data_IF_652026841303
#
_entry.id   IF_652026841303
#
_cell.length_a   1.000
_cell.length_b   1.000
_cell.length_c   1.000
_cell.angle_alpha   90.00
_cell.angle_beta   90.00
_cell.angle_gamma   90.00
#
_symmetry.space_group_name_H-M   'P 1'
#
loop_
_entity.id
_entity.type
_entity.pdbx_description
1 polymer ?
#
# COMPACT_ATOMS: atom_id res chain seq x y z
N UNK A 1 18.05 28.64 13.01
CA UNK A 1 18.71 27.68 12.48
C UNK A 1 17.45 26.69 12.34
N UNK A 2 16.52 26.48 13.60
CA UNK A 2 15.89 25.48 14.32
C UNK A 2 13.94 25.73 13.23
N UNK A 3 13.75 26.57 12.77
CA UNK A 3 12.98 27.28 11.33
C UNK A 3 13.03 26.55 10.36
N UNK A 4 14.45 26.79 9.41
CA UNK A 4 14.57 26.23 8.26
C UNK A 4 14.72 24.65 8.65
N UNK A 5 15.14 24.12 9.20
CA UNK A 5 14.83 22.59 9.56
C UNK A 5 13.43 21.70 9.63
N UNK A 6 12.78 22.62 10.20
CA UNK A 6 11.14 22.31 10.15
C UNK A 6 10.27 22.50 8.82
N UNK A 7 10.58 24.03 8.03
CA UNK A 7 10.57 24.25 6.76
C UNK A 7 11.05 22.76 5.84
N UNK A 8 12.58 22.42 5.74
CA UNK A 8 12.96 21.56 5.05
C UNK A 8 12.30 20.64 5.30
N UNK A 9 11.83 19.81 6.06
CA UNK A 9 11.23 18.66 6.55
C UNK A 9 9.84 18.65 6.36
N UNK A 10 8.98 19.75 6.45
CA UNK A 10 7.51 19.71 5.40
C UNK A 10 7.80 19.80 4.67
N UNK A 11 8.70 20.23 3.72
CA UNK A 11 8.93 20.80 1.98
C UNK A 11 8.83 19.29 1.59
N UNK A 12 10.04 19.12 2.33
CA UNK A 12 10.26 17.46 1.67
C UNK A 12 9.21 16.18 2.10
N UNK A 13 8.66 16.37 3.16
CA UNK A 13 7.13 16.01 3.19
C UNK A 13 6.18 15.99 2.36
N UNK A 14 6.36 17.57 1.36
CA UNK A 14 5.21 18.11 0.74
C UNK A 14 5.42 17.45 -0.71
N UNK A 15 6.84 17.69 -0.86
CA UNK A 15 7.47 17.41 -2.21
C UNK A 15 7.44 15.94 -2.79
N UNK A 16 7.84 14.74 -1.47
CA UNK A 16 7.69 13.23 -1.45
C UNK A 16 6.20 13.28 -1.67
N UNK A 17 4.99 13.71 -0.72
CA UNK A 17 3.44 13.16 -1.09
C UNK A 17 3.02 13.75 -2.31
N UNK A 18 3.51 15.22 -3.17
CA UNK A 18 2.68 15.53 -4.07
C UNK A 18 2.73 15.07 -5.27
N UNK A 19 4.32 14.56 -5.57
CA UNK A 19 4.76 13.51 -6.95
C UNK A 19 3.71 12.35 -7.40
N UNK A 20 3.67 11.46 -6.48
CA UNK A 20 2.33 10.33 -6.67
C UNK A 20 1.08 10.46 -6.60
N UNK A 21 0.48 11.26 -6.20
CA UNK A 21 -0.54 12.18 -6.13
C UNK A 21 -0.60 12.99 -7.01
N UNK A 22 0.04 13.48 -7.72
CA UNK A 22 0.02 13.90 -9.59
C UNK A 22 -0.19 12.93 -10.42
N UNK A 23 0.43 11.90 -10.51
CA UNK A 23 0.91 11.16 -10.74
C UNK A 23 -0.84 10.18 -11.17
N UNK A 24 -1.45 9.83 -9.99
CA UNK A 24 -2.50 9.78 -9.57
C UNK A 24 -3.77 10.54 -10.24
N UNK A 25 -3.58 11.43 -10.02
CA UNK A 25 -4.91 12.82 -10.84
C UNK A 25 -4.55 12.71 -12.18
N UNK A 26 -3.14 12.87 -12.79
CA UNK A 26 -3.19 12.23 -14.04
C UNK A 26 -4.03 11.19 -14.77
N UNK A 27 -3.45 9.99 -14.26
CA UNK A 27 -3.95 8.87 -14.69
C UNK A 27 -5.39 8.80 -15.07
N UNK A 28 -5.58 9.31 -13.50
CA UNK A 28 -7.65 8.96 -13.50
C UNK A 28 -8.03 10.18 -14.31
N UNK A 29 -7.92 11.24 -14.77
CA UNK A 29 -8.37 12.49 -15.32
C UNK A 29 -8.04 11.87 -17.18
N UNK A 30 -7.29 11.41 -17.68
CA UNK A 30 -7.03 10.51 -18.56
C UNK A 30 -7.69 9.44 -18.78
N UNK A 31 -7.99 8.89 -17.98
CA UNK A 31 -8.87 7.21 -18.18
C UNK A 31 -10.66 7.84 -18.35
N UNK A 32 -10.86 8.99 -17.56
CA UNK A 32 -12.01 9.04 -17.99
C UNK A 32 -11.99 9.89 -18.86
N UNK A 33 -11.35 11.11 -19.32
CA UNK A 33 -11.36 11.25 -21.21
C UNK A 33 -11.18 10.34 -21.71
N UNK A 34 -10.28 9.26 -22.22
CA UNK A 34 -10.48 7.73 -22.98
C UNK A 34 -11.68 7.56 -22.93
N UNK A 35 -12.56 7.16 -21.73
CA UNK A 35 -13.72 6.54 -21.57
C UNK A 35 -15.04 7.64 -22.38
N UNK A 36 -15.11 8.91 -21.81
CA UNK A 36 -15.75 9.88 -22.82
C UNK A 36 -15.84 9.81 -24.44
N UNK A 37 -14.52 9.89 -24.92
CA UNK A 37 -14.11 9.57 -26.06
C UNK A 37 -14.56 8.36 -27.13
N UNK A 38 -13.72 7.45 -26.12
CA UNK A 38 -14.67 5.70 -26.42
C UNK A 38 -15.92 5.54 -26.11
N UNK A 39 -16.79 6.10 -25.74
CA UNK A 39 -18.02 5.33 -25.53
C UNK A 39 -18.90 6.64 -26.03
N UNK A 40 -18.65 7.45 -26.49
CA UNK A 40 -19.10 8.89 -26.69
C UNK A 40 -20.64 8.26 -28.01
N UNK A 41 -21.80 8.69 -27.91
CA UNK A 41 -22.63 8.23 -29.29
C UNK A 41 -22.16 8.64 -30.37
N UNK A 42 -21.79 7.58 -31.27
CA UNK A 42 -21.90 8.01 -32.62
C UNK A 42 -20.56 7.89 -33.19
N UNK A 43 -19.36 7.35 -32.28
CA UNK A 43 -17.98 7.12 -32.96
C UNK A 43 -17.63 5.70 -32.69
N UNK A 44 -17.03 5.07 -33.47
CA UNK A 44 -16.65 4.12 -33.73
C UNK A 44 -15.19 3.89 -32.61
N UNK A 45 -15.12 3.36 -31.62
CA UNK A 45 -14.02 2.49 -31.07
C UNK A 45 -12.69 2.42 -31.61
N UNK A 46 -10.97 2.78 -31.74
CA UNK A 46 -10.11 2.59 -31.91
C UNK A 46 -9.95 1.51 -31.07
N UNK A 47 -9.38 0.53 -31.18
CA UNK A 47 -8.50 -1.11 -30.66
C UNK A 47 -7.13 -0.50 -29.94
N UNK A 48 -6.69 0.32 -30.10
CA UNK A 48 -5.63 1.45 -29.58
C UNK A 48 -5.85 1.71 -28.46
N UNK A 49 -6.53 2.83 -29.17
CA UNK A 49 -7.54 3.62 -27.57
C UNK A 49 -7.97 2.54 -26.56
N UNK A 50 -8.97 1.76 -26.88
CA UNK A 50 -9.70 1.13 -25.61
C UNK A 50 -8.76 -0.04 -25.02
N UNK A 51 -6.99 -0.33 -25.60
CA UNK A 51 -6.23 -0.96 -25.07
C UNK A 51 -5.17 0.02 -23.90
N UNK A 52 -4.99 1.05 -24.69
CA UNK A 52 -4.69 2.50 -24.10
C UNK A 52 -5.65 2.84 -22.83
N UNK A 53 -6.69 2.42 -22.86
CA UNK A 53 -7.18 2.90 -21.56
C UNK A 53 -7.49 1.74 -20.43
N UNK A 54 -7.06 0.62 -21.19
CA UNK A 54 -7.04 -0.55 -20.08
C UNK A 54 -5.82 -0.03 -19.08
N UNK A 55 -4.62 -0.08 -20.09
CA UNK A 55 -3.60 -0.12 -19.98
C UNK A 55 -3.17 0.97 -18.40
N UNK A 56 -3.89 2.11 -19.45
CA UNK A 56 -4.18 3.64 -17.77
C UNK A 56 -4.58 3.05 -16.73
N UNK A 57 -5.82 1.71 -16.79
CA UNK A 57 -6.53 1.58 -15.62
C UNK A 57 -6.18 0.74 -15.08
N UNK A 58 -5.18 -0.15 -15.33
CA UNK A 58 -4.18 -1.09 -14.61
C UNK A 58 -2.80 -0.98 -13.87
N UNK A 59 -2.23 0.47 -14.63
CA UNK A 59 -1.15 1.58 -14.08
C UNK A 59 -1.54 2.50 -12.86
N UNK A 60 -2.71 2.43 -12.40
CA UNK A 60 -3.65 3.24 -11.20
C UNK A 60 -3.39 2.57 -9.95
N UNK A 61 -2.48 3.37 -9.22
CA UNK A 61 -1.78 3.16 -7.97
C UNK A 61 -3.28 2.93 -7.10
N UNK A 62 -3.95 2.15 -6.34
CA UNK A 62 -4.86 2.58 -5.25
C UNK A 62 -4.78 3.30 -4.11
N UNK A 63 -3.28 3.51 -3.91
CA UNK A 63 -2.87 4.07 -3.00
C UNK A 63 -2.78 5.28 -3.02
N UNK A 64 -1.98 5.96 -4.21
CA UNK A 64 -2.23 7.06 -4.86
C UNK A 64 -3.35 8.04 -4.87
N UNK A 65 -4.44 6.97 -5.57
CA UNK A 65 -5.86 7.31 -5.87
C UNK A 65 -6.91 7.59 -4.04
N UNK A 66 -6.19 6.65 -3.22
CA UNK A 66 -6.88 7.19 -1.82
C UNK A 66 -6.61 8.44 -1.18
N UNK A 67 -5.02 8.40 -1.15
CA UNK A 67 -4.23 10.13 -1.02
C UNK A 67 -4.96 11.30 -1.54
N UNK A 68 -4.83 10.77 -3.22
CA UNK A 68 -6.08 12.27 -3.74
C UNK A 68 -7.38 12.32 -2.71
N UNK A 69 -8.23 11.43 -3.44
CA UNK A 69 -9.58 11.55 -2.13
C UNK A 69 -9.46 11.66 -0.60
N UNK A 70 -8.61 11.30 0.32
CA UNK A 70 -8.46 12.11 1.43
C UNK A 70 -8.08 13.34 1.48
N UNK A 71 -7.04 13.65 0.20
CA UNK A 71 -6.54 15.17 0.23
C UNK A 71 -8.03 16.42 0.01
N UNK A 72 -9.05 15.73 -0.44
CA UNK A 72 -9.80 16.25 -0.43
C UNK A 72 -11.23 16.26 0.09
N UNK A 73 -10.98 15.61 0.92
CA UNK A 73 -12.60 14.29 1.74
C UNK A 73 -13.12 14.09 0.78
N UNK A 74 -13.16 13.01 -0.21
CA UNK A 74 -13.74 12.53 -0.83
C UNK A 74 -13.70 10.89 -0.67
N UNK A 75 -13.01 10.67 0.37
CA UNK A 75 -12.49 9.21 0.59
C UNK A 75 -13.16 7.96 0.86
N UNK A 76 -14.95 8.32 1.16
CA UNK A 76 -15.93 7.50 0.98
C UNK A 76 -16.16 7.26 -0.65
N UNK A 77 -15.56 8.29 -1.37
CA UNK A 77 -16.14 7.67 -2.58
C UNK A 77 -15.12 6.92 -3.93
N UNK A 78 -14.21 6.61 -2.96
CA UNK A 78 -13.54 5.42 -3.48
C UNK A 78 -13.42 4.29 -3.87
N UNK A 79 -14.77 3.76 -3.02
CA UNK A 79 -15.35 2.17 -3.64
C UNK A 79 -15.78 2.55 -4.65
N UNK A 80 -17.17 3.53 -4.96
CA UNK A 80 -17.86 3.45 -6.35
C UNK A 80 -16.71 3.76 -7.73
N UNK A 81 -15.66 5.05 -7.32
CA UNK A 81 -14.66 5.21 -8.47
C UNK A 81 -14.19 3.72 -8.56
N UNK A 82 -13.33 3.40 -7.74
CA UNK A 82 -12.62 1.57 -8.08
C UNK A 82 -14.00 0.73 -8.98
N UNK A 83 -15.09 0.73 -8.33
CA UNK A 83 -16.12 -0.38 -9.34
C UNK A 83 -15.99 0.31 -10.34
N UNK A 84 -16.13 1.30 -11.09
CA UNK A 84 -16.41 1.89 -11.82
C UNK A 84 -15.38 1.47 -12.47
N UNK A 85 -14.37 2.27 -12.88
CA UNK A 85 -12.67 1.61 -13.26
C UNK A 85 -12.65 0.44 -13.92
N UNK A 86 -13.35 -0.45 -12.91
CA UNK A 86 -13.41 -1.92 -13.11
C UNK A 86 -14.14 -2.21 -14.06
N UNK A 87 -15.52 -2.14 -13.93
CA UNK A 87 -16.10 -2.11 -15.42
C UNK A 87 -16.00 -1.58 -16.52
N UNK A 88 -15.19 -0.20 -15.89
CA UNK A 88 -14.90 0.25 -17.78
C UNK A 88 -13.69 -0.95 -18.14
N UNK A 89 -12.95 -1.31 -17.43
CA UNK A 89 -11.64 -2.23 -17.94
C UNK A 89 -12.33 -3.23 -18.88
N UNK A 90 -13.12 -3.95 -17.48
CA UNK A 90 -13.93 -5.52 -18.52
C UNK A 90 -14.65 -5.11 -19.66
N UNK A 91 -15.20 -3.82 -20.07
CA UNK A 91 -15.87 -3.15 -21.00
C UNK A 91 -14.85 -3.24 -22.11
N UNK A 92 -13.44 -2.29 -22.23
CA UNK A 92 -12.25 -2.25 -22.67
C UNK A 92 -11.84 -3.36 -23.68
N UNK A 93 -12.02 -4.61 -22.37
CA UNK A 93 -11.47 -5.94 -23.17
C UNK A 93 -12.55 -6.46 -23.82
N UNK A 94 -14.12 -6.19 -23.51
CA UNK A 94 -14.90 -7.02 -24.24
C UNK A 94 -15.34 -5.84 -25.91
N UNK A 95 -14.69 -5.39 -26.15
CA UNK A 95 -15.42 -4.06 -27.20
C UNK A 95 -14.91 -4.45 -27.94
N UNK A 96 -13.52 -5.49 -28.09
CA UNK A 96 -13.50 -6.27 -29.36
C UNK A 96 -13.96 -6.65 -30.40
N UNK A 97 -15.46 -7.17 -29.53
CA UNK A 97 -16.48 -7.41 -30.57
C UNK A 97 -17.72 -6.10 -30.80
N UNK A 98 -18.13 -5.77 -31.93
CA UNK A 98 -18.45 -4.80 -32.59
C UNK A 98 -19.73 -3.92 -31.46
N UNK A 99 -19.43 -2.57 -32.09
CA UNK A 99 -20.53 -1.38 -31.28
C UNK A 99 -21.05 -1.47 -29.52
N UNK A 100 -20.24 -1.44 -28.68
CA UNK A 100 -20.54 -1.59 -27.32
C UNK A 100 -20.69 -0.30 -26.94
N UNK A 101 -22.09 0.34 -26.73
CA UNK A 101 -22.55 1.46 -25.94
C UNK A 101 -22.54 1.10 -24.36
N UNK A 102 -22.28 2.38 -23.78
CA UNK A 102 -22.69 2.75 -22.29
C UNK A 102 -24.26 2.46 -22.08
N UNK A 103 -24.53 1.92 -21.00
CA UNK A 103 -25.94 1.33 -20.46
C UNK A 103 -26.48 3.23 -19.76
N UNK A 104 -27.11 3.48 -19.93
CA UNK A 104 -27.54 5.08 -18.89
C UNK A 104 -27.19 4.82 -17.65
N UNK A 105 -27.36 4.00 -17.32
CA UNK A 105 -26.48 4.03 -15.84
C UNK A 105 -24.94 4.06 -15.59
N UNK A 106 -24.24 3.51 -16.60
CA UNK A 106 -23.02 3.31 -16.65
C UNK A 106 -22.18 4.57 -17.27
N UNK A 107 -22.85 5.44 -17.75
CA UNK A 107 -23.49 7.31 -18.39
C UNK A 107 -23.38 7.78 -17.24
N UNK A 108 -24.44 7.70 -16.51
CA UNK A 108 -24.55 8.54 -14.85
C UNK A 108 -22.79 7.84 -14.00
N UNK A 109 -22.50 6.53 -14.04
CA UNK A 109 -21.67 6.64 -13.30
C UNK A 109 -20.38 7.12 -14.02
N UNK A 110 -19.71 7.46 -15.22
CA UNK A 110 -19.13 8.27 -15.71
C UNK A 110 -18.89 9.44 -15.25
N UNK A 111 -20.46 9.96 -15.63
CA UNK A 111 -20.62 11.32 -15.04
C UNK A 111 -20.27 12.10 -13.51
N UNK A 112 -20.25 11.03 -12.60
CA UNK A 112 -20.30 10.58 -11.63
C UNK A 112 -18.85 10.48 -11.05
N UNK A 113 -17.89 9.38 -11.72
CA UNK A 113 -17.18 9.25 -11.34
C UNK A 113 -15.80 10.66 -11.95
N UNK A 114 -16.28 11.22 -13.28
CA UNK A 114 -15.79 12.19 -13.42
C UNK A 114 -15.80 13.91 -12.47
N UNK A 115 -17.09 13.98 -11.80
CA UNK A 115 -17.17 15.30 -10.87
C UNK A 115 -16.06 14.74 -9.50
N UNK A 116 -16.09 13.29 -8.67
CA UNK A 116 -15.56 13.24 -8.08
C UNK A 116 -13.93 13.65 -8.44
N UNK A 117 -13.41 12.81 -9.96
CA UNK A 117 -12.07 13.20 -10.53
C UNK A 117 -12.06 14.77 -10.55
N UNK A 118 -12.45 15.42 -10.91
CA UNK A 118 -12.67 16.79 -11.54
C UNK A 118 -12.55 17.20 -9.84
N UNK A 119 -13.57 17.16 -9.10
CA UNK A 119 -13.17 17.76 -7.36
C UNK A 119 -11.65 17.52 -7.03
N UNK A 120 -11.32 16.20 -6.96
CA UNK A 120 -10.38 15.69 -6.27
C UNK A 120 -9.51 16.22 -7.02
N UNK A 121 -8.98 16.58 -8.01
CA UNK A 121 -7.91 16.89 -9.19
C UNK A 121 -7.87 18.60 -8.90
N UNK A 122 -8.67 19.26 -9.27
CA UNK A 122 -8.82 20.56 -9.58
C UNK A 122 -8.44 21.69 -8.29
N UNK A 123 -8.41 20.99 -7.12
CA UNK A 123 -8.53 21.32 -5.69
C UNK A 123 -7.05 21.47 -5.54
N UNK A 124 -6.22 21.04 -6.48
CA UNK A 124 -4.98 21.43 -6.34
C UNK A 124 -4.37 22.26 -7.44
N UNK A 125 -5.26 21.57 -8.22
CA UNK A 125 -4.45 22.99 -9.38
C UNK A 125 -4.64 24.62 -8.58
N UNK A 126 -5.98 24.73 -7.82
CA UNK A 126 -6.14 25.81 -7.19
C UNK A 126 -5.03 26.37 -6.02
N UNK A 127 -4.93 25.39 -5.08
CA UNK A 127 -3.96 25.92 -3.82
C UNK A 127 -2.93 26.57 -4.24
N UNK A 128 -2.62 27.56 -4.74
CA UNK A 128 -1.63 28.44 -4.54
C UNK A 128 -2.42 29.56 -4.08
N UNK A 129 -2.00 29.56 -2.43
CA UNK A 129 -2.34 30.91 -1.81
C UNK A 129 -3.92 31.25 -0.99
N UNK A 130 -3.94 30.18 0.00
CA UNK A 130 -5.07 31.15 0.70
C UNK A 130 -4.89 30.88 2.12
N UNK A 131 -4.06 31.40 3.04
CA UNK A 131 -4.11 31.32 4.42
C UNK A 131 -5.06 31.23 5.23
N UNK A 132 -5.52 30.37 5.77
CA UNK A 132 -6.94 30.10 6.28
C UNK A 132 -6.79 30.02 7.94
N UNK A 133 -6.80 31.33 8.23
CA UNK A 133 -6.83 31.36 9.96
C UNK A 133 -7.55 30.69 10.76
N UNK A 134 -6.27 30.08 11.65
CA UNK A 134 -6.48 29.30 12.73
C UNK A 134 -7.13 30.28 13.68
N UNK A 135 -8.47 30.54 14.59
CA UNK A 135 -9.36 31.21 15.39
C UNK A 135 -8.44 30.99 16.84
N UNK A 136 -7.78 31.44 17.15
CA UNK A 136 -7.48 32.14 18.67
C UNK A 136 -8.76 32.75 19.59
N UNK A 137 -9.41 31.85 19.96
CA UNK A 137 -10.29 32.20 21.06
C UNK A 137 -9.62 32.05 22.58
N UNK A 138 -9.84 33.48 23.03
CA UNK A 138 -9.64 33.79 24.27
C UNK A 138 -11.06 33.46 25.39
N UNK A 139 -10.20 33.09 26.54
CA UNK A 139 -10.49 33.71 27.49
C UNK A 139 -10.67 32.70 28.81
N UNK A 140 -9.73 32.77 30.06
CA UNK A 140 -9.93 32.75 31.60
C UNK A 140 -7.95 32.97 31.73
N UNK A 141 -8.09 33.80 32.46
CA UNK A 141 -8.78 34.85 33.50
C UNK A 141 -8.08 34.32 35.05
N UNK A 142 -6.98 34.86 35.60
CA UNK A 142 -6.92 34.74 36.54
C UNK A 142 -6.09 36.05 37.34
N UNK A 143 -6.11 36.53 38.60
CA UNK A 143 -6.15 38.01 38.90
C UNK A 143 -4.55 38.62 39.55
N UNK A 144 -4.20 39.28 39.80
CA UNK A 144 -3.21 39.91 40.21
C UNK A 144 -3.64 39.74 41.85
N UNK A 145 -2.84 39.33 43.00
CA UNK A 145 -2.14 40.42 43.86
C UNK A 145 -1.24 41.32 43.92
N UNK A 146 -1.35 42.51 43.51
CA UNK A 146 -0.79 43.70 44.71
C UNK A 146 1.37 43.30 44.92
N UNK A 147 2.12 44.46 44.38
CA UNK A 147 2.92 44.61 45.85
C UNK A 147 3.23 44.66 46.58
N UNK A 148 4.19 44.26 47.68
CA UNK A 148 4.49 44.82 48.37
C UNK A 148 6.36 44.67 48.86
N UNK A 149 6.36 46.08 48.48
CA UNK A 149 7.75 46.64 48.69
C UNK A 149 8.21 46.35 50.32
N UNK A 150 9.58 45.19 50.15
CA UNK A 150 10.53 45.01 51.16
C UNK A 150 12.17 45.34 50.86
N UNK A 151 13.10 46.26 51.06
CA UNK A 151 14.11 46.32 50.16
C UNK A 151 14.79 45.03 51.17
N UNK A 152 15.76 45.03 50.63
CA UNK A 152 17.39 44.20 51.23
C UNK A 152 17.94 43.05 50.76
N UNK A 153 18.76 43.43 49.98
CA UNK A 153 19.92 42.55 49.51
C UNK A 153 20.79 42.66 48.17
N UNK A 154 20.80 43.23 47.75
CA UNK A 154 21.67 43.77 46.61
C UNK A 154 22.93 42.69 46.85
N UNK A 155 22.80 41.43 46.75
CA UNK A 155 23.78 40.30 46.43
C UNK A 155 24.49 40.61 45.32
N UNK A 156 25.93 41.10 45.63
CA UNK A 156 27.08 41.22 44.27
C UNK A 156 26.77 39.74 43.71
N UNK A 157 26.58 39.72 42.73
CA UNK A 157 26.83 38.57 41.03
C UNK A 157 28.30 38.35 41.26
N UNK A 158 29.37 37.87 41.87
CA UNK A 158 30.15 37.58 41.82
C UNK A 158 30.38 37.37 40.42
N UNK A 159 31.72 39.08 39.42
CA UNK A 159 31.94 38.97 38.41
C UNK A 159 33.05 37.92 37.99
N UNK A 160 32.36 37.22 37.18
CA UNK A 160 33.45 35.82 36.76
C UNK A 160 34.01 36.62 35.69
N UNK A 161 35.43 36.37 35.54
CA UNK A 161 36.11 37.11 34.07
C UNK A 161 35.47 36.96 32.89
N UNK A 162 36.03 37.53 32.18
CA UNK A 162 35.57 37.19 30.77
C UNK A 162 35.87 35.84 30.31
N UNK A 163 37.41 35.49 30.61
CA UNK A 163 37.25 33.98 30.23
C UNK A 163 36.56 32.82 30.84
N UNK A 164 35.96 33.03 31.75
CA UNK A 164 34.76 32.23 32.30
C UNK A 164 33.35 32.56 31.84
N UNK A 165 33.15 33.53 31.48
CA UNK A 165 32.10 33.86 30.83
C UNK A 165 31.59 33.15 29.26
N UNK A 166 33.13 33.10 28.31
CA UNK A 166 33.23 32.25 27.12
C UNK A 166 32.80 31.23 27.66
N UNK A 167 33.85 30.26 28.68
CA UNK A 167 33.59 28.90 28.87
C UNK A 167 32.33 28.64 29.14
N UNK A 168 31.57 29.26 29.69
CA UNK A 168 29.76 28.77 30.17
C UNK A 168 29.37 28.64 29.02
N UNK A 169 29.64 29.92 28.00
CA UNK A 169 28.87 29.83 26.72
C UNK A 169 29.05 28.94 25.84
N UNK A 170 30.59 28.04 25.91
CA UNK A 170 30.44 27.24 24.59
C UNK A 170 29.89 25.85 25.39
N UNK A 171 29.91 25.67 26.95
CA UNK A 171 29.24 24.48 27.67
C UNK A 171 28.24 24.53 27.68
N UNK A 172 27.57 25.77 27.39
CA UNK A 172 26.10 25.37 26.98
C UNK A 172 25.34 25.07 25.83
N UNK A 173 26.25 25.60 24.58
CA UNK A 173 25.86 25.14 23.40
C UNK A 173 26.20 23.99 23.26
N UNK A 174 27.52 22.84 24.23
CA UNK A 174 27.65 21.71 23.81
C UNK A 174 26.63 20.82 24.40
N UNK A 175 25.92 21.57 25.50
CA UNK A 175 24.87 20.82 26.11
C UNK A 175 23.50 20.53 25.11
N UNK A 176 23.54 21.73 24.82
CA UNK A 176 22.24 21.81 23.76
C UNK A 176 22.25 21.36 22.41
N UNK A 177 23.35 21.26 22.16
CA UNK A 177 24.02 19.94 20.80
C UNK A 177 22.94 18.53 21.07
N UNK A 178 24.08 18.43 22.28
CA UNK A 178 24.01 17.05 22.93
C UNK A 178 22.45 16.30 22.98
N UNK A 179 21.64 17.52 23.73
CA UNK A 179 20.50 17.21 24.07
C UNK A 179 19.97 16.88 22.99
N UNK A 180 19.75 17.99 21.74
CA UNK A 180 18.93 18.17 20.58
C UNK A 180 19.24 16.39 19.23
N UNK A 181 20.70 15.94 19.49
CA UNK A 181 21.39 15.15 19.07
C UNK A 181 20.47 13.59 19.48
N UNK A 182 20.28 13.81 20.81
CA UNK A 182 19.57 12.46 21.66
C UNK A 182 18.45 12.53 21.44
N UNK A 183 17.40 13.55 21.40
CA UNK A 183 16.53 14.44 20.86
C UNK A 183 16.00 13.68 19.51
N UNK A 184 16.68 13.56 18.49
CA UNK A 184 16.53 13.37 17.30
C UNK A 184 16.83 11.89 16.87
N UNK A 185 18.22 11.28 17.47
CA UNK A 185 18.29 9.78 17.75
C UNK A 185 17.21 9.03 18.67
N UNK A 186 16.33 9.47 19.69
CA UNK A 186 15.07 8.99 20.10
C UNK A 186 14.16 9.16 19.37
N UNK A 187 13.85 10.05 18.33
CA UNK A 187 12.51 9.66 17.73
C UNK A 187 13.11 9.32 16.46
N UNK A 188 14.25 8.91 15.44
CA UNK A 188 14.22 7.97 14.74
C UNK A 188 14.27 6.81 15.18
N UNK A 189 14.59 6.23 16.61
CA UNK A 189 14.53 5.00 17.48
C UNK A 189 13.32 4.05 17.65
N UNK A 190 11.95 5.46 17.92
CA UNK A 190 10.89 5.30 17.86
C UNK A 190 10.05 5.11 17.05
N UNK A 191 10.39 5.65 15.46
CA UNK A 191 10.08 5.66 14.17
C UNK A 191 10.19 4.27 13.50
N UNK A 192 11.30 3.33 14.45
CA UNK A 192 11.67 2.58 13.16
C UNK A 192 11.15 1.22 14.57
N UNK A 193 11.15 1.57 16.10
CA UNK A 193 10.19 0.98 16.69
C UNK A 193 8.98 0.31 15.96
N UNK A 194 7.97 1.56 16.17
CA UNK A 194 6.88 1.68 15.74
C UNK A 194 6.32 1.12 14.22
N UNK A 195 7.18 1.43 13.30
CA UNK A 195 7.41 0.16 12.10
C UNK A 195 7.60 -1.26 12.59
N UNK A 196 9.47 -1.44 12.88
CA UNK A 196 8.84 -3.27 13.33
C UNK A 196 7.69 -3.80 14.22
N UNK A 197 7.30 -2.89 15.12
CA UNK A 197 6.01 -3.44 15.68
C UNK A 197 4.64 -3.65 15.11
N UNK A 198 4.61 -2.98 13.87
CA UNK A 198 3.38 -2.77 13.00
C UNK A 198 3.83 -3.99 12.11
N UNK A 199 5.14 -4.07 11.31
CA UNK A 199 4.98 -5.29 10.93
C UNK A 199 4.88 -6.76 11.50
N UNK A 200 5.62 -6.81 12.60
CA UNK A 200 5.26 -7.94 13.42
C UNK A 200 4.13 -8.46 13.69
N UNK A 201 2.96 -7.19 14.42
CA UNK A 201 1.65 -7.38 14.29
C UNK A 201 0.78 -7.85 12.86
N UNK A 202 1.37 -7.71 11.75
CA UNK A 202 0.85 -8.21 10.81
C UNK A 202 1.44 -9.37 10.10
N UNK A 203 2.70 -9.87 10.74
CA UNK A 203 2.97 -11.29 10.66
C UNK A 203 2.13 -12.26 11.44
N UNK A 204 2.20 -12.00 12.49
CA UNK A 204 1.76 -12.67 14.11
C UNK A 204 -0.19 -12.64 13.18
N UNK A 205 -0.56 -11.56 12.68
CA UNK A 205 -1.83 -11.24 12.39
C UNK A 205 -2.61 -12.30 11.27
N UNK A 206 -1.48 -12.57 10.37
CA UNK A 206 -1.76 -13.51 9.03
C UNK A 206 -1.32 -14.67 9.38
N UNK A 207 -0.23 -15.41 10.40
CA UNK A 207 -0.21 -16.59 10.66
C UNK A 207 0.09 -17.35 10.01
N UNK A 208 0.74 -17.42 8.58
CA UNK A 208 1.35 -17.68 7.66
C UNK A 208 2.76 -18.49 8.14
N UNK A 209 3.01 -19.67 7.83
CA UNK A 209 3.87 -20.81 8.01
C UNK A 209 4.74 -20.87 6.44
N UNK A 210 5.60 -21.05 6.36
CA UNK A 210 6.53 -21.61 5.73
C UNK A 210 6.67 -22.73 6.06
N UNK A 211 6.20 -23.87 5.13
CA UNK A 211 6.50 -25.45 5.23
C UNK A 211 6.66 -26.44 3.89
N UNK A 212 6.57 -28.07 3.76
CA UNK A 212 6.81 -28.56 2.86
C UNK A 212 5.96 -29.75 3.12
N UNK A 213 4.54 -29.24 2.83
CA UNK A 213 3.60 -31.06 3.77
C UNK A 213 3.32 -30.91 2.27
N UNK A 214 3.17 -32.55 2.00
CA UNK A 214 2.77 -33.40 0.46
C UNK A 214 1.44 -33.25 0.28
N UNK A 215 0.93 -32.66 -0.32
CA UNK A 215 -0.47 -32.70 -0.93
C UNK A 215 -0.90 -33.39 -2.38
N UNK A 216 -2.06 -33.26 -2.44
CA UNK A 216 -2.70 -33.51 -3.87
C UNK A 216 -3.39 -32.55 -4.10
N UNK A 217 -3.44 -31.51 -5.54
CA UNK A 217 -4.40 -30.94 -5.99
C UNK A 217 -4.88 -31.32 -7.40
N UNK A 218 -6.38 -31.24 -6.60
CA UNK A 218 -7.52 -31.90 -7.46
C UNK A 218 -8.38 -30.35 -8.21
N UNK A 219 -8.18 -30.56 -9.64
CA UNK A 219 -8.69 -29.48 -10.40
C UNK A 219 -9.28 -30.33 -11.66
N UNK A 220 -10.05 -29.80 -11.81
CA UNK A 220 -11.34 -30.18 -13.45
C UNK A 220 -10.73 -31.77 -13.99
N UNK A 221 -10.75 -32.51 -12.85
CA UNK A 221 -10.42 -34.01 -12.76
C UNK A 221 -9.32 -34.71 -13.24
N UNK A 222 -8.39 -34.09 -13.41
CA UNK A 222 -6.77 -33.93 -12.48
C UNK A 222 -6.38 -33.89 -11.72
N UNK A 223 -5.87 -34.77 -10.98
CA UNK A 223 -5.29 -35.29 -9.78
C UNK A 223 -3.42 -34.61 -9.75
N UNK A 224 -3.05 -33.77 -9.43
CA UNK A 224 -2.02 -33.05 -10.02
C UNK A 224 -1.13 -33.15 -7.97
N UNK A 225 0.30 -34.46 -7.69
CA UNK A 225 1.01 -34.35 -6.70
C UNK A 225 1.48 -33.12 -6.85
N UNK A 226 2.06 -33.03 -5.11
CA UNK A 226 2.87 -31.46 -5.44
C UNK A 226 3.22 -31.47 -3.60
N UNK A 227 3.08 -30.42 -3.24
CA UNK A 227 3.74 -29.36 -1.78
C UNK A 227 3.34 -28.45 -1.40
N UNK A 228 2.79 -28.40 -0.43
CA UNK A 228 2.59 -26.85 0.25
C UNK A 228 3.57 -26.60 1.10
N UNK A 229 3.85 -25.21 0.28
CA UNK A 229 5.17 -24.39 0.64
C UNK A 229 4.87 -23.81 1.80
N UNK A 230 3.83 -22.89 1.47
CA UNK A 230 3.14 -21.82 2.81
C UNK A 230 1.60 -22.29 3.10
N UNK A 231 1.56 -22.30 4.21
CA UNK A 231 0.47 -22.67 4.48
C UNK A 231 -0.22 -21.01 5.25
N UNK A 232 -1.18 -20.89 5.39
CA UNK A 232 -2.28 -19.94 6.31
C UNK A 232 -3.42 -20.29 6.47
N UNK A 233 -4.23 -19.44 7.35
CA UNK A 233 -5.32 -19.53 7.40
C UNK A 233 -6.82 -19.54 6.65
N UNK A 234 -6.10 -19.22 5.71
CA UNK A 234 -7.26 -18.72 4.58
C UNK A 234 -6.46 -19.36 3.58
N UNK A 235 -6.00 -19.72 3.38
CA UNK A 235 -5.14 -19.86 2.04
C UNK A 235 -3.78 -20.40 2.10
N UNK A 236 -2.88 -21.14 0.96
CA UNK A 236 -1.88 -21.67 0.58
C UNK A 236 -1.10 -21.54 -0.52
N UNK A 237 0.22 -21.60 -0.73
CA UNK A 237 0.68 -21.90 -2.05
C UNK A 237 1.42 -23.16 -2.27
N UNK A 238 0.56 -23.81 -2.91
CA UNK A 238 1.42 -25.08 -3.82
C UNK A 238 1.93 -25.24 -4.60
N UNK A 239 2.87 -25.99 -4.75
CA UNK A 239 4.34 -25.94 -5.69
C UNK A 239 3.95 -28.03 -6.49
N UNK A 240 3.52 -28.09 -7.73
CA UNK A 240 3.63 -29.38 -8.58
C UNK A 240 5.08 -30.03 -8.17
N UNK A 241 4.83 -31.41 -7.90
CA UNK A 241 5.82 -31.71 -8.10
C UNK A 241 7.02 -32.29 -8.83
N UNK A 242 6.38 -31.78 -10.44
CA UNK A 242 7.20 -32.07 -11.49
C UNK A 242 6.74 -30.90 -12.42
N UNK A 243 7.79 -30.58 -13.49
CA UNK A 243 7.09 -29.36 -14.53
C UNK A 243 5.99 -29.83 -15.24
N UNK A 244 6.15 -31.21 -15.32
CA UNK A 244 4.84 -32.09 -16.72
C UNK A 244 3.55 -31.82 -15.59
N UNK A 245 3.57 -32.04 -14.27
CA UNK A 245 2.54 -31.80 -13.21
C UNK A 245 2.09 -30.04 -13.71
N UNK A 246 3.33 -29.39 -13.59
CA UNK A 246 2.80 -28.00 -13.58
C UNK A 246 2.13 -27.67 -14.99
N UNK A 247 2.20 -28.31 -15.71
CA UNK A 247 1.74 -28.01 -17.44
C UNK A 247 0.12 -28.52 -17.13
N UNK A 248 -0.34 -29.91 -16.29
CA UNK A 248 -1.69 -30.01 -16.42
C UNK A 248 -2.53 -28.94 -15.72
N UNK A 249 -1.84 -27.98 -14.95
CA UNK A 249 -2.62 -26.61 -14.11
C UNK A 249 -2.17 -25.81 -15.23
N UNK A 250 -1.23 -25.29 -15.94
CA UNK A 250 -1.31 -24.36 -17.17
C UNK A 250 -2.80 -24.21 -17.92
N UNK A 251 -2.85 -23.24 -18.02
CA UNK A 251 -4.57 -23.14 -18.51
C UNK A 251 -5.59 -22.99 -17.49
N UNK A 252 -5.47 -23.16 -16.14
CA UNK A 252 -6.83 -23.32 -15.00
C UNK A 252 -6.93 -21.70 -14.81
N UNK A 253 -8.18 -21.22 -15.38
CA UNK A 253 -8.24 -20.15 -15.06
C UNK A 253 -8.22 -19.48 -13.55
N UNK A 254 -8.48 -18.14 -13.24
CA UNK A 254 -7.94 -18.11 -11.68
C UNK A 254 -9.27 -17.63 -11.34
N UNK A 255 -9.76 -18.12 -10.21
CA UNK A 255 -10.74 -17.86 -9.59
C UNK A 255 -11.84 -19.73 -10.39
N UNK A 256 -11.06 -20.48 -10.87
CA UNK A 256 -11.79 -21.91 -10.41
C UNK A 256 -11.72 -22.83 -9.24
N UNK A 257 -12.69 -23.38 -8.58
CA UNK A 257 -12.57 -23.90 -7.69
C UNK A 257 -12.10 -25.34 -7.66
N UNK A 258 -11.11 -25.54 -6.64
CA UNK A 258 -10.41 -26.63 -6.46
C UNK A 258 -10.68 -27.35 -5.28
N UNK A 259 -10.09 -28.88 -5.38
CA UNK A 259 -9.54 -29.76 -4.15
C UNK A 259 -8.46 -29.95 -3.51
N UNK A 260 -8.29 -29.25 -2.22
CA UNK A 260 -6.53 -29.73 -1.87
C UNK A 260 -6.89 -30.73 -1.54
N UNK A 261 -5.94 -32.13 -1.41
CA UNK A 261 -5.89 -32.94 -0.61
C UNK A 261 -4.62 -33.09 0.68
N UNK A 262 -4.99 -32.74 1.64
CA UNK A 262 -3.37 -32.85 2.61
C UNK A 262 -3.90 -34.17 3.15
N UNK A 263 -3.08 -34.88 2.77
CA UNK A 263 -3.16 -36.14 3.54
C UNK A 263 -4.78 -36.86 3.98
N UNK A 264 -5.65 -36.56 5.00
CA UNK A 264 -7.20 -37.55 5.10
C UNK A 264 -7.55 -36.01 4.95
N UNK A 265 -7.70 -34.95 5.07
CA UNK A 265 -8.08 -33.45 4.96
C UNK A 265 -8.21 -32.86 3.31
N UNK A 266 -9.85 -32.92 3.03
CA UNK A 266 -10.02 -32.72 2.10
C UNK A 266 -10.09 -31.00 2.24
N UNK A 267 -9.84 -30.15 1.56
CA UNK A 267 -10.44 -29.23 1.46
C UNK A 267 -10.64 -28.15 0.51
N UNK A 268 -11.95 -27.54 0.30
CA UNK A 268 -12.17 -26.65 -0.75
C UNK A 268 -11.71 -24.98 -0.92
N UNK A 269 -11.44 -24.86 -1.74
CA UNK A 269 -10.34 -23.63 -2.44
C UNK A 269 -10.98 -23.47 -3.48
N UNK A 270 -10.20 -22.22 -4.07
CA UNK A 270 -10.46 -21.34 -5.48
C UNK A 270 -8.52 -20.86 -5.62
N UNK A 271 -8.54 -21.23 -6.76
CA UNK A 271 -7.11 -20.64 -7.08
C UNK A 271 -7.09 -19.03 -7.46
N UNK A 272 -6.06 -18.45 -6.71
CA UNK A 272 -5.75 -16.86 -7.01
C UNK A 272 -4.64 -16.40 -8.22
N UNK A 273 -4.24 -17.35 -8.50
CA UNK A 273 -3.02 -16.86 -9.81
C UNK A 273 -2.62 -18.48 -10.45
N UNK A 274 -2.55 -18.01 -11.56
CA UNK A 274 -1.93 -19.06 -12.84
C UNK A 274 -0.64 -18.93 -12.94
N UNK A 275 0.31 -19.19 -12.64
CA UNK A 275 1.46 -19.22 -12.33
C UNK A 275 2.36 -20.84 -12.49
N UNK A 276 2.72 -21.14 -13.92
CA UNK A 276 3.26 -22.46 -13.96
C UNK A 276 4.54 -23.11 -12.98
N UNK A 277 4.79 -22.12 -11.95
CA UNK A 277 5.78 -22.30 -10.77
C UNK A 277 5.10 -22.08 -9.42
N UNK A 278 4.20 -21.50 -9.36
CA UNK A 278 3.43 -21.60 -7.58
C UNK A 278 1.97 -21.31 -8.09
N UNK A 279 1.21 -22.25 -7.44
CA UNK A 279 -0.02 -21.84 -7.11
C UNK A 279 -0.40 -21.38 -5.97
N UNK A 280 -1.25 -20.28 -6.25
CA UNK A 280 -1.65 -19.53 -5.20
C UNK A 280 -3.26 -19.50 -5.09
N UNK A 281 -3.64 -20.41 -3.65
CA UNK A 281 -5.00 -20.93 -3.33
C UNK A 281 -5.53 -20.58 -2.11
N UNK A 282 -6.97 -20.36 -2.29
CA UNK A 282 -7.61 -19.54 -1.37
C UNK A 282 -8.72 -20.48 -1.07
N UNK A 283 -8.25 -20.85 0.39
CA UNK A 283 -9.69 -21.71 1.24
C UNK A 283 -11.04 -21.38 0.94
N UNK A 284 -12.30 -21.65 0.52
CA UNK A 284 -13.18 -21.30 1.09
C UNK A 284 -13.87 -21.11 2.70
N UNK A 285 -13.50 -22.31 2.80
CA UNK A 285 -13.62 -21.84 4.59
C UNK A 285 -12.19 -21.85 5.60
N UNK A 286 -11.98 -21.08 6.56
CA UNK A 286 -10.92 -20.50 6.94
C UNK A 286 -10.62 -21.68 7.77
N UNK A 287 -9.11 -22.46 7.64
CA UNK A 287 -9.05 -23.59 8.27
C UNK A 287 -8.44 -23.22 9.95
N UNK A 288 -9.21 -23.88 10.82
CA UNK A 288 -9.03 -23.73 12.50
C UNK A 288 -7.31 -23.86 12.81
N UNK A 289 -7.41 -22.96 13.74
CA UNK A 289 -5.72 -23.05 14.76
C UNK A 289 -5.52 -24.39 15.26
N UNK A 290 -6.17 -25.28 15.22
CA UNK A 290 -5.74 -26.94 15.93
C UNK A 290 -5.39 -27.54 14.40
N UNK A 291 -6.37 -27.55 13.02
CA UNK A 291 -6.44 -27.95 12.52
C UNK A 291 -5.18 -27.51 11.47
N UNK A 292 -4.52 -26.42 11.57
CA UNK A 292 -3.25 -26.31 10.80
C UNK A 292 -2.27 -26.61 11.57
N UNK A 293 -2.26 -26.76 12.83
CA UNK A 293 -1.13 -27.05 13.53
C UNK A 293 -0.93 -28.57 13.02
N UNK A 294 -2.23 -29.32 13.11
CA UNK A 294 -2.41 -30.66 12.80
C UNK A 294 -1.54 -30.86 11.35
N UNK A 295 -2.05 -30.05 10.55
CA UNK A 295 -1.19 -30.45 9.29
C UNK A 295 0.12 -30.15 9.17
N UNK A 296 0.87 -29.05 9.81
CA UNK A 296 2.16 -28.69 10.00
C UNK A 296 3.07 -29.64 10.53
N UNK A 297 2.81 -30.57 11.19
CA UNK A 297 3.52 -31.98 12.04
C UNK A 297 3.65 -32.47 10.59
N UNK A 298 3.27 -32.72 9.54
CA UNK A 298 3.32 -33.29 8.40
C UNK A 298 4.82 -32.42 7.70
N UNK A 299 4.82 -31.49 7.83
CA UNK A 299 6.32 -30.90 6.92
C UNK A 299 7.21 -31.56 7.25
N UNK A 300 8.04 -31.52 5.74
CA UNK A 300 9.29 -32.43 5.99
C UNK A 300 10.24 -31.74 6.09
N UNK A 301 10.19 -30.53 5.92
CA UNK A 301 10.95 -29.13 6.17
C UNK A 301 10.38 -28.39 7.89
N UNK A 302 11.67 -27.46 8.66
CA UNK A 302 11.38 -27.51 9.80
C UNK A 302 10.60 -26.32 9.53
N UNK A 303 9.19 -26.27 9.91
CA UNK A 303 8.21 -24.77 10.05
C UNK A 303 8.63 -23.59 10.50
N UNK A 304 8.52 -22.32 9.29
CA UNK A 304 9.06 -21.30 9.72
C UNK A 304 8.12 -20.13 9.93
N UNK A 305 7.62 -18.99 10.60
CA UNK A 305 7.19 -17.76 10.23
C UNK A 305 7.04 -17.55 8.72
N UNK A 306 6.28 -16.95 7.51
CA UNK A 306 6.56 -16.36 6.67
C UNK A 306 6.88 -14.98 6.95
N UNK A 307 7.72 -14.28 6.48
CA UNK A 307 8.58 -13.10 6.94
C UNK A 307 8.30 -12.73 5.52
N UNK A 308 7.74 -12.99 4.46
CA UNK A 308 8.17 -12.38 3.42
C UNK A 308 7.23 -11.12 2.90
N UNK A 309 6.39 -10.59 3.74
CA UNK A 309 6.05 -9.62 4.30
C UNK A 309 7.16 -8.28 4.79
N UNK A 310 8.03 -8.66 5.56
CA UNK A 310 9.47 -8.02 5.37
C UNK A 310 10.33 -7.55 4.46
N UNK A 311 10.35 -8.87 3.14
CA UNK A 311 10.85 -8.49 2.18
C UNK A 311 10.03 -7.65 1.03
N UNK A 312 10.17 -6.54 1.79
CA UNK A 312 9.21 -5.54 0.27
C UNK A 312 9.70 -5.33 -1.00
N UNK A 313 8.77 -5.43 -1.58
CA UNK A 313 8.62 -5.58 -3.06
C UNK A 313 9.91 -5.89 -4.23
N UNK A 314 10.76 -6.46 -3.53
CA UNK A 314 12.38 -6.98 -4.17
C UNK A 314 11.81 -8.47 -4.94
N UNK A 315 11.11 -7.89 -6.16
CA UNK A 315 10.53 -9.02 -7.19
C UNK A 315 10.28 -8.60 -8.89
N UNK A 316 10.99 -7.31 -9.03
CA UNK A 316 10.63 -6.85 -10.24
C UNK A 316 12.47 -6.69 -10.79
N UNK A 317 13.47 -7.36 -10.22
CA UNK A 317 14.53 -7.23 -10.66
C UNK A 317 15.53 -8.52 -11.01
N UNK A 318 14.53 -10.00 -11.22
CA UNK A 318 14.92 -10.87 -12.11
C UNK A 318 14.42 -11.15 -13.01
N UNK A 319 13.69 -10.58 -14.21
CA UNK A 319 13.13 -10.37 -15.11
C UNK A 319 14.26 -9.79 -16.25
N UNK A 320 15.30 -9.66 -16.28
CA UNK A 320 16.20 -9.59 -17.38
C UNK A 320 17.59 -10.16 -17.39
N UNK A 321 18.08 -10.72 -18.18
CA UNK A 321 19.29 -11.39 -18.34
C UNK A 321 19.36 -12.94 -18.02
N UNK A 322 19.97 -13.85 -18.80
CA UNK A 322 20.62 -13.73 -20.04
C UNK A 322 20.24 -15.23 -20.54
N UNK A 323 19.50 -15.52 -21.90
CA UNK A 323 19.37 -16.36 -22.85
C UNK A 323 20.71 -17.19 -23.42
N UNK A 324 20.92 -18.42 -22.89
CA UNK A 324 21.40 -19.57 -23.38
C UNK A 324 20.94 -20.04 -24.47
N UNK A 325 21.08 -19.81 -25.42
CA UNK A 325 20.51 -20.61 -26.76
C UNK A 325 21.34 -22.16 -26.34
N UNK A 326 20.84 -23.11 -27.14
CA UNK A 326 20.84 -24.01 -27.16
C UNK A 326 21.65 -24.75 -28.31
N UNK A 327 23.09 -25.54 -28.37
CA UNK A 327 23.95 -25.48 -29.21
C UNK A 327 22.74 -26.68 -30.26
N UNK A 328 23.20 -26.28 -31.86
CA UNK A 328 22.89 -27.28 -32.70
C UNK A 328 23.76 -28.72 -32.71
#
# INVERSE_FOLDING_TARGET
MRVIHCFIRVLTLYLTMSGPALAGCSALMHSIELAEQNFSMGKAHSAASLRELNQTIHEINNDDVLLVLRGTGQASAFGDLRNFLTQLKFISEAANRDTFQFSPRMQQDLGRAREIVDTACDHRAGTSVQSGSVATDHHRGYQSPRDHSLGLGSQRKPMLSPAQQAFLEESFNLNLLARLIAGVVLAVALVLFVHYSLVLVQVLRRNRRICQVPAEFICMMNAVPGNVTVLGRHGCVFLPASPDDAQTIEGVTTGTYCTLHIQDTAMTAKLLCDVSTDCRILFTEPISKQLMKTLLIHSEKPVRYDFSVMKGRSRTLRKFGIGSMPPA
#
